data_IF_225785853100
#
_entry.id   IF_225785853100
#
_cell.length_a   1.000
_cell.length_b   1.000
_cell.length_c   1.000
_cell.angle_alpha   90.00
_cell.angle_beta   90.00
_cell.angle_gamma   90.00
#
_symmetry.space_group_name_H-M   'P 1'
#
loop_
_entity.id
_entity.type
_entity.pdbx_description
1 polymer ?
#
# COMPACT_ATOMS: atom_id res chain seq x y z
N UNK A 1 -1.11 -0.28 17.48
CA UNK A 1 -0.35 0.54 16.08
C UNK A 1 -1.65 1.43 15.68
N UNK A 2 -1.74 2.44 15.39
CA UNK A 2 -3.09 3.65 14.61
C UNK A 2 -2.31 3.63 13.52
N UNK A 3 -3.01 3.16 12.59
CA UNK A 3 -2.47 3.91 11.02
C UNK A 3 -3.11 4.51 10.37
N UNK A 4 -2.96 5.57 9.59
CA UNK A 4 -3.68 6.60 8.69
C UNK A 4 -3.28 6.86 7.37
N UNK A 5 -4.23 6.75 6.24
CA UNK A 5 -4.17 6.50 5.16
C UNK A 5 -5.53 6.72 4.19
N UNK A 6 -5.28 6.24 2.80
CA UNK A 6 -6.33 6.36 2.38
C UNK A 6 -6.83 5.17 1.60
N UNK A 7 -7.80 5.17 1.45
CA UNK A 7 -8.40 3.42 0.80
C UNK A 7 -8.40 3.71 -0.27
N UNK A 8 -7.45 2.53 -0.70
CA UNK A 8 -6.56 2.48 -2.19
C UNK A 8 -7.83 2.15 -3.40
N UNK A 9 -8.76 1.66 -2.95
CA UNK A 9 -9.40 1.45 -4.21
C UNK A 9 -9.84 2.85 -4.48
N UNK A 10 -11.02 4.31 -3.63
CA UNK A 10 -11.07 5.09 -3.76
C UNK A 10 -10.29 6.08 -4.26
N UNK A 11 -9.11 5.96 -3.73
CA UNK A 11 -7.92 7.04 -4.52
C UNK A 11 -7.68 6.34 -6.26
N UNK A 12 -7.87 5.34 -6.17
CA UNK A 12 -7.69 4.98 -8.00
C UNK A 12 -9.13 5.11 -8.84
N UNK A 13 -10.25 5.07 -8.03
CA UNK A 13 -11.10 5.47 -8.62
C UNK A 13 -11.29 7.49 -8.92
N UNK A 14 -10.45 8.03 -7.97
CA UNK A 14 -10.66 9.40 -8.07
C UNK A 14 -9.48 9.41 -9.26
N UNK A 15 -8.44 8.98 -8.89
CA UNK A 15 -7.28 9.26 -9.85
C UNK A 15 -7.43 8.99 -11.70
N UNK A 16 -7.94 7.61 -11.49
CA UNK A 16 -8.01 7.10 -12.82
C UNK A 16 -9.07 7.05 -13.58
N UNK A 17 -10.24 7.62 -12.67
CA UNK A 17 -11.64 7.25 -13.41
C UNK A 17 -12.32 5.70 -13.03
N UNK A 18 -11.53 4.96 -13.22
CA UNK A 18 -11.45 3.36 -12.82
C UNK A 18 -10.67 2.62 -11.88
N UNK A 19 -11.27 1.40 -11.54
CA UNK A 19 -10.09 0.51 -11.17
C UNK A 19 -9.20 0.08 -12.03
N UNK A 20 -7.67 0.11 -12.50
CA UNK A 20 -6.37 -0.23 -13.25
C UNK A 20 -6.82 -1.87 -13.08
N UNK A 21 -6.46 -2.58 -14.38
CA UNK A 21 -6.11 -3.88 -13.75
C UNK A 21 -4.94 -3.97 -12.78
N UNK A 22 -3.94 -3.71 -13.77
CA UNK A 22 -2.45 -3.82 -12.75
C UNK A 22 -2.05 -2.42 -13.14
N UNK A 23 -1.48 -2.26 -11.60
CA UNK A 23 -0.15 -0.86 -11.09
C UNK A 23 0.94 -1.44 -11.06
N UNK A 24 2.08 -0.55 -11.74
CA UNK A 24 3.06 -0.64 -11.35
C UNK A 24 3.62 0.31 -10.43
N UNK A 25 4.52 -0.18 -9.21
CA UNK A 25 4.80 0.98 -8.14
C UNK A 25 6.50 0.63 -8.27
N UNK A 26 7.08 1.43 -8.08
CA UNK A 26 8.47 2.15 -8.32
C UNK A 26 8.75 2.55 -6.50
N UNK A 27 10.08 2.14 -5.87
CA UNK A 27 9.98 2.20 -4.62
C UNK A 27 11.34 3.22 -4.56
N UNK A 28 11.74 4.33 -3.56
CA UNK A 28 12.64 4.88 -3.55
C UNK A 28 14.55 3.89 -3.36
N UNK A 29 14.39 2.63 -3.73
CA UNK A 29 15.50 1.57 -4.00
C UNK A 29 15.48 1.37 -5.20
N UNK A 30 14.83 1.99 -6.06
CA UNK A 30 14.47 1.65 -7.80
C UNK A 30 14.20 -0.10 -7.67
N UNK A 31 13.26 -0.66 -6.35
CA UNK A 31 12.33 -1.88 -6.42
C UNK A 31 11.61 -1.55 -7.57
N UNK A 32 11.10 -2.43 -8.39
CA UNK A 32 9.88 -1.93 -9.33
C UNK A 32 8.99 -3.65 -9.19
N UNK A 33 7.61 -3.27 -8.85
CA UNK A 33 6.48 -4.26 -9.17
C UNK A 33 5.27 -4.02 -9.71
N UNK A 34 4.70 -4.87 -10.30
CA UNK A 34 3.41 -5.26 -11.23
C UNK A 34 2.15 -5.87 -10.33
N UNK A 35 1.15 -4.78 -9.83
CA UNK A 35 0.61 -6.13 -8.78
C UNK A 35 -0.98 -5.84 -9.60
N UNK A 36 -2.05 -6.36 -8.92
CA UNK A 36 -3.43 -6.32 -9.77
C UNK A 36 -4.38 -6.91 -8.83
N UNK A 37 -5.61 -6.62 -8.88
CA UNK A 37 -6.90 -7.19 -7.71
C UNK A 37 -7.40 -6.13 -6.89
N UNK A 38 -7.29 -5.24 -7.33
CA UNK A 38 -7.77 -3.64 -6.26
C UNK A 38 -9.05 -3.00 -5.71
N UNK A 39 -9.70 -4.31 -6.63
CA UNK A 39 -11.21 -4.43 -6.60
C UNK A 39 -11.67 -4.69 -4.63
N UNK A 40 -10.73 -5.39 -4.00
CA UNK A 40 -10.54 -5.41 -2.64
C UNK A 40 -10.42 -4.41 -1.73
N UNK A 41 -11.77 -3.38 -0.61
CA UNK A 41 -11.56 -2.65 -0.30
C UNK A 41 -10.45 -2.70 0.90
N UNK A 42 -9.65 -3.29 1.45
CA UNK A 42 -9.24 -3.50 2.34
C UNK A 42 -7.46 -2.95 2.07
N UNK A 43 -7.39 -2.49 0.72
CA UNK A 43 -5.89 -2.14 0.89
C UNK A 43 -6.16 -0.72 1.62
N UNK A 44 -5.23 -0.02 2.06
CA UNK A 44 -4.74 1.42 2.63
C UNK A 44 -3.20 1.75 1.87
N UNK A 45 -3.54 3.00 1.47
CA UNK A 45 -2.08 3.55 1.02
C UNK A 45 -1.67 4.65 2.50
N UNK A 46 -1.06 3.78 3.15
CA UNK A 46 -0.18 4.48 4.96
C UNK A 46 0.44 6.12 4.46
N UNK A 47 -0.22 6.83 5.25
CA UNK A 47 0.98 7.92 4.94
C UNK A 47 1.58 8.63 6.69
N UNK A 48 0.53 8.34 7.41
CA UNK A 48 0.96 8.20 8.97
C UNK A 48 0.64 6.79 9.61
N UNK A 49 1.63 7.25 11.04
CA UNK A 49 1.70 5.94 12.22
C UNK A 49 1.62 6.87 13.29
N UNK A 50 0.46 6.61 14.14
CA UNK A 50 0.08 7.04 15.65
C UNK A 50 0.68 8.46 15.40
N UNK A 51 -0.74 9.11 14.44
CA UNK A 51 -0.59 10.58 14.56
C UNK A 51 0.80 11.43 13.75
N UNK A 52 2.06 10.47 13.39
CA UNK A 52 3.22 11.10 12.58
C UNK A 52 3.43 10.70 11.54
N UNK A 53 3.74 11.46 10.29
CA UNK A 53 4.37 11.06 8.94
C UNK A 53 5.20 9.71 8.92
N UNK A 54 4.98 8.69 8.05
CA UNK A 54 5.69 7.46 7.79
C UNK A 54 7.09 8.54 7.88
N UNK A 55 8.37 7.83 8.36
CA UNK A 55 9.73 8.16 8.43
C UNK A 55 10.48 6.53 8.05
N UNK A 56 11.60 6.65 7.49
CA UNK A 56 12.51 5.68 6.59
C UNK A 56 12.23 4.33 7.90
N UNK A 57 12.42 4.58 9.20
CA UNK A 57 11.71 3.38 9.90
C UNK A 57 10.67 2.84 10.10
N UNK A 58 9.81 3.62 9.46
CA UNK A 58 8.03 3.15 9.41
C UNK A 58 8.16 2.98 7.62
N UNK A 59 9.54 2.96 7.01
CA UNK A 59 9.13 2.75 5.66
C UNK A 59 8.62 3.37 4.69
N UNK A 60 8.14 4.60 5.08
CA UNK A 60 8.08 5.89 4.38
C UNK A 60 8.61 6.40 3.13
N UNK A 61 7.96 7.50 2.48
CA UNK A 61 6.66 8.39 2.73
C UNK A 61 5.31 7.81 2.78
N UNK A 62 5.05 6.84 1.87
CA UNK A 62 4.00 5.78 1.74
C UNK A 62 4.43 4.25 1.80
N UNK A 63 3.39 3.51 2.23
CA UNK A 63 3.57 2.17 2.40
C UNK A 63 1.79 1.66 1.97
N UNK A 64 1.70 0.57 1.06
CA UNK A 64 0.33 -0.11 0.73
C UNK A 64 0.22 -0.96 2.12
N UNK A 65 -0.58 -0.82 2.52
CA UNK A 65 -1.12 -2.82 2.89
C UNK A 65 -2.32 -3.12 2.96
N UNK A 66 -2.61 -3.87 3.42
CA UNK A 66 -4.19 -4.52 3.64
C UNK A 66 -4.23 -4.14 4.95
N UNK A 67 -5.71 -3.75 5.44
CA UNK A 67 -6.41 -3.18 6.27
C UNK A 67 -6.93 -4.31 7.08
N UNK A 68 -7.84 -6.17 6.80
CA UNK A 68 -7.81 -7.18 7.42
C UNK A 68 -6.60 -8.41 7.24
N UNK A 69 -5.83 -8.57 9.00
CA UNK A 69 -5.23 -9.83 8.66
C UNK A 69 -6.05 -10.64 9.25
N UNK A 70 -7.37 -10.78 9.35
CA UNK A 70 -8.26 -12.16 10.45
C UNK A 70 -7.14 -12.45 11.81
N UNK A 71 -7.63 -13.60 11.74
CA UNK A 71 -7.17 -14.56 13.04
C UNK A 71 -5.28 -14.70 13.00
N UNK A 72 -4.72 -14.11 12.21
CA UNK A 72 -3.54 -14.63 11.59
C UNK A 72 -2.46 -13.96 12.24
N UNK A 73 -0.94 -13.85 12.74
CA UNK A 73 0.00 -13.35 13.53
C UNK A 73 0.82 -12.55 13.05
N UNK A 74 0.75 -11.36 12.93
CA UNK A 74 1.38 -10.63 13.34
C UNK A 74 3.09 -10.66 12.76
N UNK A 75 3.50 -11.98 13.68
CA UNK A 75 4.91 -12.15 13.27
C UNK A 75 5.16 -13.29 11.96
N UNK A 76 3.95 -13.36 11.46
CA UNK A 76 3.90 -14.52 10.41
C UNK A 76 4.01 -13.88 9.04
N UNK A 77 5.07 -12.70 9.59
CA UNK A 77 5.27 -11.70 7.80
C UNK A 77 6.18 -12.08 7.06
N UNK A 78 6.57 -13.62 6.85
CA UNK A 78 7.02 -14.38 6.14
C UNK A 78 6.42 -14.92 4.94
N UNK A 79 5.01 -14.74 4.95
CA UNK A 79 3.57 -15.34 3.99
C UNK A 79 3.18 -14.17 3.33
N UNK A 80 3.24 -12.81 3.97
CA UNK A 80 2.60 -11.58 2.89
C UNK A 80 3.90 -11.13 2.03
N UNK A 81 3.72 -11.31 0.67
CA UNK A 81 4.89 -11.28 -0.40
C UNK A 81 4.55 -9.52 -0.70
N UNK A 82 3.11 -9.09 -0.54
CA UNK A 82 2.76 -8.14 -1.24
C UNK A 82 3.13 -6.40 -1.01
N UNK A 83 3.74 -6.77 0.34
CA UNK A 83 3.66 -5.19 0.96
C UNK A 83 4.51 -4.22 -0.01
N UNK A 84 4.28 -3.04 -0.69
CA UNK A 84 4.70 -2.65 -1.23
C UNK A 84 5.17 -1.10 -0.25
N UNK A 85 6.48 -0.67 -0.08
CA UNK A 85 6.65 0.13 0.84
C UNK A 85 7.92 1.25 0.12
N UNK A 86 8.14 2.44 1.04
CA UNK A 86 8.83 3.30 0.11
C UNK A 86 8.65 3.88 -0.93
N UNK A 87 7.27 3.59 -1.22
CA UNK A 87 6.28 4.09 -2.81
C UNK A 87 6.99 5.35 -3.45
N UNK A 88 7.70 5.14 -4.41
CA UNK A 88 7.70 6.76 -5.16
C UNK A 88 7.25 7.27 -6.33
N UNK A 89 6.25 5.97 -6.65
CA UNK A 89 5.65 6.07 -8.05
C UNK A 89 4.74 5.17 -8.18
N UNK A 90 3.32 5.29 -8.75
CA UNK A 90 2.53 4.28 -9.20
C UNK A 90 1.81 4.66 -10.67
N UNK A 91 2.14 3.98 -11.54
CA UNK A 91 1.39 3.90 -12.59
C UNK A 91 0.65 2.80 -13.14
N UNK A 92 -0.82 3.41 -13.56
CA UNK A 92 -1.80 2.65 -14.15
C UNK A 92 -1.74 1.51 -15.74
N UNK A 93 -1.62 0.55 -15.80
CA UNK A 93 -1.18 0.22 -17.03
C UNK A 93 -3.45 -0.39 -17.77
#
# INVERSE_FOLDING_TARGET
MVVTGLVFRELLVEQFGALPEQLTFTAWDDYVVTLGGWDDPNWILVTHQDGEPLGVRERGPVRLVERDYGDRDPDSLRNFNDWVWMIREIEAH
#
